data_IF_431883036758
#
_entry.id   IF_431883036758
#
_cell.length_a   1.000
_cell.length_b   1.000
_cell.length_c   1.000
_cell.angle_alpha   90.00
_cell.angle_beta   90.00
_cell.angle_gamma   90.00
#
_symmetry.space_group_name_H-M   'P 1'
#
loop_
_entity.id
_entity.type
_entity.pdbx_description
1 polymer ?
#
# COMPACT_ATOMS: atom_id res chain seq x y z
N UNK A 1 42.03 27.24 -2.96
CA UNK A 1 40.98 27.69 -3.41
C UNK A 1 39.80 27.22 -3.73
N UNK A 2 38.85 27.12 -3.12
CA UNK A 2 37.81 27.32 -2.43
C UNK A 2 36.90 27.37 -3.45
N UNK A 3 36.13 26.19 -4.35
CA UNK A 3 34.97 26.29 -5.02
C UNK A 3 33.72 26.10 -4.38
N UNK A 4 32.99 26.79 -4.36
CA UNK A 4 31.22 26.29 -3.29
C UNK A 4 30.65 25.93 -4.75
N UNK A 5 29.90 24.76 -4.77
CA UNK A 5 28.77 23.80 -4.79
C UNK A 5 27.67 23.28 -3.70
N UNK A 6 26.96 24.18 -3.28
CA UNK A 6 25.74 24.13 -2.67
C UNK A 6 24.94 24.63 -2.21
N UNK A 7 24.39 24.96 -2.88
CA UNK A 7 22.79 26.05 -2.84
C UNK A 7 21.91 25.98 -4.06
N UNK A 8 21.63 25.28 -4.77
CA UNK A 8 20.77 25.67 -6.27
C UNK A 8 19.34 24.33 -5.52
N UNK A 9 19.87 22.82 -4.85
CA UNK A 9 18.86 22.12 -4.82
C UNK A 9 17.88 22.52 -3.35
N UNK A 10 18.90 23.01 -2.26
CA UNK A 10 17.66 23.16 -1.28
C UNK A 10 16.71 23.90 -1.53
N UNK A 11 17.13 25.43 -2.71
CA UNK A 11 16.21 26.14 -2.66
C UNK A 11 14.77 25.61 -3.42
N UNK A 12 14.78 24.97 -4.37
CA UNK A 12 13.60 24.12 -5.38
C UNK A 12 12.88 23.21 -4.44
N UNK A 13 13.21 22.13 -3.28
CA UNK A 13 12.44 21.88 -2.42
C UNK A 13 11.94 22.70 -1.33
N UNK A 14 12.72 23.73 -1.08
CA UNK A 14 12.50 24.86 0.04
C UNK A 14 11.14 25.77 -0.71
N UNK A 15 11.15 25.50 -1.48
CA UNK A 15 9.70 26.71 -2.88
C UNK A 15 8.72 25.38 -2.57
N UNK A 16 8.64 24.78 -2.45
CA UNK A 16 7.70 23.50 -2.01
C UNK A 16 6.92 23.50 -0.70
N UNK A 17 7.43 23.72 0.12
CA UNK A 17 7.33 24.07 1.60
C UNK A 17 6.53 25.27 1.96
N UNK A 18 6.81 25.98 1.26
CA UNK A 18 6.35 27.89 1.59
C UNK A 18 4.92 27.98 1.18
N UNK A 19 3.75 26.84 1.41
CA UNK A 19 2.07 28.01 1.96
C UNK A 19 1.54 26.99 2.34
N UNK A 20 1.27 27.24 4.05
CA UNK A 20 0.32 26.03 3.94
C UNK A 20 -0.48 26.65 4.50
N UNK A 21 -1.65 27.05 3.29
CA UNK A 21 -3.06 27.38 4.18
C UNK A 21 -3.77 26.24 4.60
N UNK A 22 -3.49 25.91 6.02
CA UNK A 22 -4.14 24.63 6.63
C UNK A 22 -5.57 25.26 6.34
N UNK A 23 -6.52 24.22 6.12
CA UNK A 23 -7.98 24.54 5.18
C UNK A 23 -8.07 24.74 3.73
N UNK A 24 -7.52 24.51 3.36
CA UNK A 24 -8.56 24.27 1.66
C UNK A 24 -8.26 22.63 1.51
N UNK A 25 -9.44 22.41 1.10
CA UNK A 25 -9.97 21.05 1.07
C UNK A 25 -9.21 20.46 0.03
N UNK A 26 -8.62 19.35 0.24
CA UNK A 26 -7.68 18.59 -0.82
C UNK A 26 -9.27 18.13 -1.64
N UNK A 27 -9.80 17.90 -2.72
CA UNK A 27 -10.89 17.08 -3.26
C UNK A 27 -9.79 15.82 -3.87
N UNK A 28 -10.67 15.21 -4.98
CA UNK A 28 -9.93 13.75 -5.37
C UNK A 28 -8.86 14.57 -6.11
N UNK A 29 -9.48 14.88 -7.41
CA UNK A 29 -8.06 16.11 -7.85
C UNK A 29 -6.57 16.47 -7.64
N UNK A 30 -6.98 17.17 -6.41
CA UNK A 30 -5.80 17.89 -6.02
C UNK A 30 -5.04 16.95 -4.99
N UNK A 31 -5.84 15.35 -4.72
CA UNK A 31 -5.31 14.00 -3.83
C UNK A 31 -4.55 13.75 -4.79
N UNK A 32 -5.08 13.09 -6.36
CA UNK A 32 -4.34 12.68 -7.70
C UNK A 32 -3.13 13.25 -7.80
N UNK A 33 -3.30 14.81 -7.98
CA UNK A 33 -2.08 15.56 -8.12
C UNK A 33 -0.67 15.28 -6.74
N UNK A 34 -1.30 15.06 -5.87
CA UNK A 34 -0.38 14.93 -4.56
C UNK A 34 0.24 13.96 -4.58
N UNK A 35 -0.24 12.39 -5.42
CA UNK A 35 0.20 10.96 -5.81
C UNK A 35 0.95 11.60 -6.89
N UNK A 36 0.59 12.39 -7.77
CA UNK A 36 2.08 12.74 -9.15
C UNK A 36 3.26 12.96 -8.53
N UNK A 37 3.23 14.03 -7.64
CA UNK A 37 4.47 14.49 -7.29
C UNK A 37 4.99 13.72 -6.21
N UNK A 38 4.26 12.54 -5.95
CA UNK A 38 4.92 11.63 -4.92
C UNK A 38 5.84 10.79 -5.78
N UNK A 39 5.05 10.32 -6.92
CA UNK A 39 5.96 9.20 -8.23
C UNK A 39 6.88 10.41 -8.55
N UNK A 40 7.40 11.48 -9.36
CA UNK A 40 7.92 12.13 -9.52
C UNK A 40 8.84 12.44 -8.25
N UNK A 41 8.71 12.28 -6.74
CA UNK A 41 9.38 12.57 -6.26
C UNK A 41 10.18 11.19 -5.91
N UNK A 42 9.60 9.83 -6.21
CA UNK A 42 10.29 8.70 -6.29
C UNK A 42 11.49 8.46 -7.44
N UNK A 43 11.56 8.92 -8.67
CA UNK A 43 11.78 9.34 -10.09
C UNK A 43 13.05 9.66 -9.64
N UNK A 44 12.68 11.32 -8.50
CA UNK A 44 13.99 11.66 -8.14
C UNK A 44 15.15 10.79 -7.43
N UNK A 45 14.27 10.05 -6.87
CA UNK A 45 15.51 9.01 -5.85
C UNK A 45 16.09 7.95 -6.16
N UNK A 46 15.45 7.35 -7.62
CA UNK A 46 16.04 6.58 -8.94
C UNK A 46 17.54 6.14 -8.72
N UNK A 47 18.72 6.90 -8.68
CA UNK A 47 20.16 6.87 -8.39
C UNK A 47 20.48 6.60 -7.08
N UNK A 48 19.77 7.25 -5.81
CA UNK A 48 19.45 6.18 -4.52
C UNK A 48 19.37 5.16 -4.37
N UNK A 49 18.24 4.77 -4.98
CA UNK A 49 17.20 3.38 -4.83
C UNK A 49 18.12 2.55 -5.67
N UNK A 50 19.02 2.86 -6.51
CA UNK A 50 19.91 2.22 -7.51
C UNK A 50 21.19 1.59 -6.53
N UNK A 51 21.54 2.46 -5.73
CA UNK A 51 23.22 2.11 -5.07
C UNK A 51 22.35 1.57 -4.13
N UNK A 52 21.49 1.88 -3.19
CA UNK A 52 20.91 0.90 -2.54
C UNK A 52 20.91 -0.69 -2.59
N UNK A 53 19.60 -0.47 -3.50
CA UNK A 53 19.27 -1.87 -4.27
C UNK A 53 20.40 -2.82 -4.83
N UNK A 54 21.24 -2.28 -5.38
CA UNK A 54 22.88 -3.33 -5.85
C UNK A 54 23.99 -3.38 -4.61
N UNK A 55 23.66 -2.60 -3.59
CA UNK A 55 24.78 -3.30 -2.47
C UNK A 55 23.51 -4.30 -1.59
N UNK A 56 22.59 -4.31 -1.63
CA UNK A 56 21.50 -5.06 -0.89
C UNK A 56 21.33 -6.55 -2.28
N UNK A 57 21.64 -6.36 -3.58
CA UNK A 57 21.91 -7.51 -4.31
C UNK A 57 23.19 -8.34 -4.35
N UNK A 58 24.44 -7.31 -4.10
CA UNK A 58 25.94 -8.51 -3.69
C UNK A 58 25.88 -8.63 -2.72
N UNK A 59 25.23 -8.27 -1.42
CA UNK A 59 25.08 -9.76 -0.52
C UNK A 59 24.42 -10.88 -0.65
N UNK A 60 23.15 -10.28 -1.38
CA UNK A 60 21.85 -11.62 -2.03
C UNK A 60 22.65 -12.51 -2.88
N UNK A 61 23.53 -12.05 -3.82
CA UNK A 61 24.58 -13.18 -4.95
C UNK A 61 25.53 -13.81 -4.10
N UNK A 62 25.97 -13.25 -3.12
CA UNK A 62 27.46 -13.61 -2.79
C UNK A 62 26.87 -14.67 -1.81
N UNK A 63 26.25 -14.53 -1.14
CA UNK A 63 26.04 -15.70 0.18
C UNK A 63 24.25 -16.36 -0.34
N UNK A 64 24.36 -17.05 -1.28
CA UNK A 64 23.26 -17.91 -1.29
C UNK A 64 22.37 -18.46 -0.09
N UNK A 65 22.86 -18.50 0.88
CA UNK A 65 21.99 -18.97 2.30
C UNK A 65 21.15 -17.36 2.69
N UNK A 66 21.93 -16.65 2.64
CA UNK A 66 20.78 -14.96 2.82
C UNK A 66 19.83 -14.69 2.44
N UNK A 67 18.90 -14.99 3.22
CA UNK A 67 17.24 -14.86 2.82
C UNK A 67 16.79 -12.92 2.18
N UNK A 68 16.06 -12.59 1.66
CA UNK A 68 15.45 -11.46 1.55
C UNK A 68 14.45 -11.38 2.31
N UNK A 69 14.00 -10.48 3.52
CA UNK A 69 12.66 -10.78 4.86
C UNK A 69 12.11 -8.64 4.70
N UNK A 70 11.12 -8.97 5.14
CA UNK A 70 9.97 -7.71 5.02
C UNK A 70 9.54 -7.43 6.52
N UNK A 71 9.85 -6.17 7.15
CA UNK A 71 9.02 -6.01 8.44
C UNK A 71 8.87 -4.27 8.45
N UNK A 72 7.79 -3.91 9.54
CA UNK A 72 7.23 -2.45 9.55
C UNK A 72 6.09 -2.25 9.24
N UNK A 73 5.42 -1.36 9.24
CA UNK A 73 4.28 -1.69 8.28
C UNK A 73 3.16 -3.03 7.96
N UNK A 74 2.15 -2.80 8.48
CA UNK A 74 1.41 -4.65 7.63
C UNK A 74 1.22 -4.31 6.64
N UNK A 75 0.33 -3.26 5.87
CA UNK A 75 0.64 -2.62 4.71
C UNK A 75 1.81 -3.00 3.45
N UNK A 76 2.83 -2.51 4.10
CA UNK A 76 4.01 -3.00 3.69
C UNK A 76 4.87 -4.56 3.51
N UNK A 77 4.63 -4.99 4.93
CA UNK A 77 4.35 -6.54 4.89
C UNK A 77 4.15 -7.51 3.44
N UNK A 78 2.68 -6.94 4.17
CA UNK A 78 1.68 -7.62 2.80
C UNK A 78 2.16 -7.33 1.70
N UNK A 79 2.15 -6.44 1.25
CA UNK A 79 2.75 -5.95 0.01
C UNK A 79 3.76 -6.24 -0.68
N UNK A 80 5.17 -6.55 0.36
CA UNK A 80 6.25 -7.31 -0.12
C UNK A 80 6.16 -8.74 -0.62
N UNK A 81 4.91 -9.30 0.31
CA UNK A 81 4.86 -10.49 -0.05
C UNK A 81 3.96 -11.43 -0.41
N UNK A 82 4.48 -12.73 -1.11
CA UNK A 82 3.22 -13.29 -2.10
C UNK A 82 2.65 -12.56 -2.94
N UNK A 83 3.07 -11.97 -4.03
CA UNK A 83 2.13 -10.78 -4.74
C UNK A 83 2.76 -11.38 -6.10
N UNK A 84 1.69 -10.94 -7.10
CA UNK A 84 2.06 -10.94 -8.29
C UNK A 84 2.87 -10.22 -9.20
N UNK A 85 3.72 -10.79 -9.62
CA UNK A 85 5.29 -9.76 -10.09
C UNK A 85 6.17 -9.58 -9.01
N UNK A 86 6.54 -10.16 -7.73
CA UNK A 86 6.86 -10.14 -6.85
C UNK A 86 7.77 -10.85 -6.66
N UNK A 87 9.43 -10.81 -5.84
CA UNK A 87 10.20 -11.64 -5.71
C UNK A 87 9.56 -12.83 -5.09
N UNK A 88 10.04 -14.42 -5.07
CA UNK A 88 9.52 -15.72 -4.51
C UNK A 88 10.51 -15.71 -3.36
N UNK A 89 10.24 -16.27 -2.54
CA UNK A 89 11.38 -16.57 -1.55
C UNK A 89 10.80 -15.12 -0.08
N UNK A 90 10.22 -14.52 -0.39
CA UNK A 90 10.13 -12.50 0.41
C UNK A 90 9.59 -13.17 2.16
N UNK A 91 10.34 -13.45 3.15
CA UNK A 91 10.32 -13.71 4.26
C UNK A 91 9.69 -12.80 5.39
N UNK A 92 8.51 -13.00 5.81
CA UNK A 92 7.77 -11.93 6.84
C UNK A 92 8.09 -12.12 8.07
N UNK A 93 7.68 -11.26 9.15
CA UNK A 93 8.62 -11.46 10.57
C UNK A 93 8.27 -12.78 11.30
N UNK A 94 6.94 -13.80 10.91
CA UNK A 94 6.94 -14.76 11.76
C UNK A 94 7.65 -15.85 10.88
N UNK A 95 8.16 -15.91 9.66
CA UNK A 95 9.25 -16.89 9.60
C UNK A 95 10.63 -16.31 10.08
N UNK A 96 10.95 -14.98 9.64
CA UNK A 96 11.86 -14.35 10.32
C UNK A 96 12.57 -14.58 11.72
N UNK A 97 11.59 -14.72 12.33
CA UNK A 97 11.95 -15.01 13.85
C UNK A 97 12.11 -16.32 14.35
N UNK A 98 12.20 -17.53 13.02
CA UNK A 98 12.37 -19.09 13.22
C UNK A 98 14.05 -19.13 13.12
N UNK A 99 14.39 -19.49 14.72
CA UNK A 99 16.16 -20.05 14.15
C UNK A 99 16.30 -20.80 13.10
N UNK A 100 16.96 -21.01 12.18
CA UNK A 100 18.32 -20.02 12.55
C UNK A 100 17.87 -19.17 10.96
N UNK A 101 16.88 -18.09 10.96
CA UNK A 101 16.67 -17.11 9.68
C UNK A 101 18.19 -16.50 9.38
N UNK A 102 18.37 -15.92 8.63
CA UNK A 102 19.51 -15.04 8.36
C UNK A 102 19.46 -14.41 7.08
N UNK A 103 19.29 -13.05 7.05
CA UNK A 103 18.95 -12.23 5.25
C UNK A 103 19.15 -10.86 5.29
N UNK A 104 18.67 -10.02 4.31
CA UNK A 104 18.69 -8.53 4.21
C UNK A 104 17.34 -8.77 4.73
N UNK A 105 16.90 -7.49 5.59
CA UNK A 105 15.45 -6.72 6.38
C UNK A 105 15.33 -5.56 5.35
N UNK A 106 14.21 -5.80 4.68
CA UNK A 106 13.33 -4.60 4.23
C UNK A 106 12.30 -4.14 5.14
N UNK A 107 12.70 -2.73 6.00
CA UNK A 107 11.70 -2.52 7.04
C UNK A 107 11.12 -0.71 6.67
N UNK A 108 9.79 -0.86 6.70
CA UNK A 108 9.21 0.33 6.88
C UNK A 108 8.99 0.96 8.16
N UNK A 109 9.10 1.85 8.27
CA UNK A 109 8.99 2.67 9.86
C UNK A 109 7.36 3.16 9.74
N UNK A 110 6.73 2.94 11.12
CA UNK A 110 5.38 3.10 11.80
C UNK A 110 5.40 4.31 11.91
N UNK A 111 4.26 5.29 11.05
CA UNK A 111 4.02 6.32 12.09
C UNK A 111 3.51 6.00 13.79
N UNK A 112 3.98 7.39 14.23
CA UNK A 112 3.65 7.04 15.94
C UNK A 112 4.28 5.59 16.78
N UNK A 113 5.54 5.05 16.15
CA UNK A 113 6.05 3.55 16.71
C UNK A 113 6.98 3.71 16.59
N UNK A 114 8.15 4.82 16.52
CA UNK A 114 9.71 4.59 15.82
C UNK A 114 10.48 4.45 17.50
N UNK A 115 10.16 4.27 18.45
CA UNK A 115 11.07 3.26 19.78
C UNK A 115 10.54 2.15 19.29
N UNK A 116 9.56 1.46 19.11
CA UNK A 116 9.44 0.18 18.91
C UNK A 116 10.30 -0.40 17.84
N UNK A 117 10.16 0.75 16.57
CA UNK A 117 10.93 -0.33 14.96
C UNK A 117 12.41 -0.02 15.42
N UNK A 118 12.70 1.18 16.26
CA UNK A 118 14.44 0.84 17.15
C UNK A 118 14.96 -0.41 17.73
N UNK A 119 13.81 -0.56 18.66
CA UNK A 119 14.17 -2.03 19.11
C UNK A 119 13.62 -3.13 17.96
N UNK A 120 13.14 -2.98 17.38
CA UNK A 120 12.84 -4.34 16.21
C UNK A 120 14.30 -4.44 15.57
N UNK A 121 14.92 -2.99 14.52
CA UNK A 121 15.79 -3.23 14.25
C UNK A 121 17.47 -3.11 14.76
N UNK A 122 17.37 -2.90 16.42
CA UNK A 122 18.44 -3.12 16.88
C UNK A 122 17.94 -4.81 17.08
N UNK A 123 17.26 -5.55 17.15
CA UNK A 123 17.16 -6.72 17.08
C UNK A 123 17.65 -7.29 16.26
N UNK A 124 17.49 -6.75 15.27
CA UNK A 124 17.77 -7.58 13.42
C UNK A 124 19.79 -7.36 13.03
N UNK A 125 20.03 -6.58 13.43
CA UNK A 125 20.92 -5.31 13.71
C UNK A 125 22.28 -6.70 14.43
N UNK A 126 21.76 -6.94 15.82
CA UNK A 126 22.63 -7.51 16.50
C UNK A 126 22.53 -9.13 16.28
N UNK A 127 21.47 -9.38 14.75
CA UNK A 127 21.63 -10.60 14.46
C UNK A 127 22.27 -10.64 13.13
N UNK A 128 23.48 -9.54 12.93
CA UNK A 128 24.09 -9.30 11.61
C UNK A 128 23.21 -9.46 10.50
N UNK A 129 21.88 -9.14 10.21
CA UNK A 129 21.31 -9.30 9.06
C UNK A 129 21.44 -7.28 8.65
N UNK A 130 21.48 -6.82 7.35
CA UNK A 130 21.77 -5.97 6.84
C UNK A 130 20.19 -5.19 6.72
N UNK A 131 20.43 -3.92 7.12
CA UNK A 131 19.20 -3.47 6.90
C UNK A 131 18.61 -2.51 5.97
N UNK A 132 17.40 -2.25 5.13
CA UNK A 132 17.20 -1.55 4.23
C UNK A 132 15.83 -0.77 4.65
N UNK A 133 15.95 0.34 5.13
CA UNK A 133 14.90 1.30 5.99
C UNK A 133 14.14 2.40 5.11
N UNK A 134 13.17 1.90 4.97
CA UNK A 134 12.16 3.01 4.51
C UNK A 134 11.37 3.94 5.36
N UNK A 135 11.68 5.10 5.07
CA UNK A 135 10.61 5.94 5.91
C UNK A 135 10.40 7.68 5.57
N UNK A 136 9.32 8.74 5.97
CA UNK A 136 9.46 9.77 5.90
C UNK A 136 11.05 10.56 6.41
N UNK A 137 11.60 11.16 5.78
CA UNK A 137 12.83 12.26 6.70
C UNK A 137 12.63 12.33 7.85
N UNK A 138 11.31 12.72 8.58
CA UNK A 138 10.61 13.05 9.82
C UNK A 138 10.64 11.49 10.71
N UNK A 139 11.09 10.13 10.22
CA UNK A 139 10.95 9.05 10.49
C UNK A 139 12.17 8.40 10.66
N UNK A 140 12.88 8.75 9.87
CA UNK A 140 14.11 8.26 9.45
C UNK A 140 15.19 8.78 10.47
N UNK A 141 14.89 10.35 10.79
CA UNK A 141 15.66 10.83 11.68
C UNK A 141 15.48 11.03 13.29
N UNK A 142 14.26 10.00 13.41
CA UNK A 142 13.85 9.86 14.80
C UNK A 142 14.30 8.29 15.28
N UNK A 143 15.00 7.61 14.03
CA UNK A 143 15.55 5.97 14.30
C UNK A 143 17.30 6.18 14.00
N UNK A 144 18.07 6.27 15.17
CA UNK A 144 19.37 6.03 15.42
C UNK A 144 20.15 4.33 15.65
N UNK A 145 20.73 4.10 14.27
CA UNK A 145 20.92 2.77 14.51
C UNK A 145 23.06 2.72 14.26
N UNK A 146 23.23 2.04 14.71
CA UNK A 146 25.08 1.81 14.47
C UNK A 146 24.79 1.77 12.23
N UNK A 147 25.90 2.65 11.87
CA UNK A 147 26.04 2.94 10.37
C UNK A 147 26.39 1.40 9.74
N UNK A 148 27.16 0.25 10.56
CA UNK A 148 27.93 -0.65 10.60
C UNK A 148 26.82 -2.02 9.56
N UNK A 149 25.53 -2.13 10.39
CA UNK A 149 24.14 -2.78 9.97
C UNK A 149 23.44 -2.31 8.64
N UNK A 150 23.32 -0.96 8.44
CA UNK A 150 22.24 -0.37 7.65
C UNK A 150 22.70 -0.70 5.86
N UNK A 151 22.25 -0.94 5.35
CA UNK A 151 22.78 -0.53 3.67
C UNK A 151 22.21 0.42 3.18
N UNK A 152 21.23 1.07 3.61
CA UNK A 152 20.82 2.36 3.18
C UNK A 152 19.37 2.64 4.11
N UNK A 153 18.80 4.00 4.08
CA UNK A 153 18.04 4.93 3.94
C UNK A 153 17.29 5.38 3.40
N UNK A 154 16.01 4.79 2.93
CA UNK A 154 15.28 5.15 1.82
C UNK A 154 13.63 6.11 2.02
N UNK A 155 14.13 7.65 1.23
CA UNK A 155 13.09 8.40 1.75
C UNK A 155 11.85 7.86 1.04
N UNK A 156 10.52 7.95 1.69
CA UNK A 156 9.22 8.03 1.04
C UNK A 156 8.58 9.23 1.40
N UNK A 157 8.92 9.99 0.49
CA UNK A 157 8.22 10.96 -0.03
C UNK A 157 6.63 11.32 0.09
N UNK A 158 6.30 11.04 1.60
CA UNK A 158 4.62 10.73 1.63
C UNK A 158 3.99 12.81 2.53
N UNK A 159 3.04 12.97 2.03
CA UNK A 159 2.74 14.11 2.65
C UNK A 159 1.42 14.42 4.02
N UNK A 160 1.28 15.29 4.43
CA UNK A 160 0.98 15.51 5.72
C UNK A 160 -0.55 15.06 5.94
N UNK A 161 -0.96 14.75 7.47
CA UNK A 161 -2.19 14.23 7.61
C UNK A 161 -3.52 14.18 7.31
N UNK A 162 -3.55 15.41 6.71
CA UNK A 162 -5.01 16.20 5.85
C UNK A 162 -5.81 15.14 4.69
N UNK A 163 -4.26 14.56 4.49
CA UNK A 163 -4.43 13.61 2.82
C UNK A 163 -3.34 12.66 3.23
N UNK A 164 -3.88 11.34 3.84
CA UNK A 164 -2.38 10.70 4.03
C UNK A 164 -1.93 9.68 2.69
N UNK A 165 -0.94 9.90 2.53
CA UNK A 165 -0.04 9.30 1.44
C UNK A 165 0.86 8.45 2.13
N UNK A 166 0.86 7.86 2.95
CA UNK A 166 1.88 7.05 3.44
C UNK A 166 1.83 5.34 2.79
N UNK A 167 1.16 5.18 3.16
CA UNK A 167 0.76 3.71 2.28
C UNK A 167 1.12 3.69 1.28
N UNK A 168 0.56 4.38 0.75
CA UNK A 168 0.60 4.09 -1.02
C UNK A 168 2.31 4.73 -1.54
N UNK A 169 2.97 5.67 -1.05
CA UNK A 169 4.04 6.06 -1.42
C UNK A 169 4.80 5.14 -0.80
N UNK A 170 4.98 4.26 0.46
CA UNK A 170 5.80 3.67 0.70
C UNK A 170 5.79 1.98 -0.26
N UNK A 171 4.64 1.70 -0.96
CA UNK A 171 4.05 0.99 -1.80
C UNK A 171 5.16 1.07 -3.34
N UNK A 172 4.15 2.29 -3.62
CA UNK A 172 5.37 2.45 -4.80
C UNK A 172 6.86 2.64 -4.57
N UNK A 173 7.03 3.13 -3.63
CA UNK A 173 9.14 2.96 -3.55
C UNK A 173 9.33 1.95 -2.88
N UNK A 174 9.01 0.88 -2.54
CA UNK A 174 9.27 -0.57 -2.54
C UNK A 174 8.99 -0.93 -3.59
N UNK A 175 8.12 -0.95 -4.79
CA UNK A 175 8.56 -1.73 -5.94
C UNK A 175 9.46 -1.06 -6.90
N UNK A 176 9.86 0.04 -6.48
CA UNK A 176 10.77 1.00 -7.45
C UNK A 176 12.21 0.16 -6.84
N UNK A 177 12.21 0.18 -5.43
CA UNK A 177 13.56 -0.46 -4.67
C UNK A 177 13.42 -1.70 -5.73
N UNK A 178 12.43 -2.64 -5.06
CA UNK A 178 12.51 -3.91 -5.97
C UNK A 178 13.19 -4.37 -7.36
N UNK A 179 12.61 -3.25 -8.38
CA UNK A 179 13.13 -3.05 -9.77
C UNK A 179 14.29 -3.14 -9.86
N UNK A 180 15.27 -2.18 -8.72
CA UNK A 180 16.66 -2.11 -9.50
C UNK A 180 17.05 -3.26 -8.25
N UNK A 181 16.49 -3.76 -7.59
CA UNK A 181 17.15 -5.17 -6.81
C UNK A 181 17.18 -6.01 -8.32
N UNK A 182 16.41 -6.16 -8.71
CA UNK A 182 16.04 -7.01 -9.25
C UNK A 182 17.19 -6.69 -11.03
N UNK A 183 17.00 -5.76 -11.31
CA UNK A 183 18.22 -5.19 -12.47
C UNK A 183 19.72 -5.66 -11.89
N UNK A 184 19.58 -5.10 -10.48
CA UNK A 184 21.66 -5.57 -9.86
C UNK A 184 21.71 -7.09 -9.78
N UNK A 185 20.67 -7.40 -9.65
CA UNK A 185 20.95 -9.03 -9.77
C UNK A 185 20.95 -9.44 -10.89
N UNK A 186 20.57 -8.83 -11.97
CA UNK A 186 20.89 -9.60 -13.41
C UNK A 186 21.75 -8.89 -13.64
N UNK A 187 22.78 -7.77 -12.96
CA UNK A 187 24.22 -7.42 -13.63
C UNK A 187 25.10 -8.38 -13.15
N UNK A 188 24.57 -9.32 -12.09
CA UNK A 188 25.21 -10.23 -11.91
C UNK A 188 25.45 -11.44 -12.52
N UNK A 189 24.43 -11.41 -13.39
CA UNK A 189 23.67 -12.63 -14.06
C UNK A 189 23.16 -13.42 -13.37
N UNK A 190 22.54 -13.15 -12.57
CA UNK A 190 21.26 -13.67 -11.27
C UNK A 190 19.75 -13.14 -11.54
N UNK A 191 19.25 -13.97 -11.93
CA UNK A 191 17.73 -13.92 -12.02
C UNK A 191 16.93 -14.46 -11.16
N UNK A 192 16.31 -13.69 -9.64
CA UNK A 192 16.10 -14.37 -9.04
C UNK A 192 14.37 -14.72 -9.45
N UNK A 193 13.48 -15.58 -8.65
CA UNK A 193 12.30 -16.04 -9.09
C UNK A 193 11.16 -15.29 -9.00
N UNK A 194 9.94 -14.70 -9.27
CA UNK A 194 9.20 -13.82 -9.54
C UNK A 194 7.85 -14.37 -9.76
N UNK A 195 6.68 -14.26 -8.50
CA UNK A 195 5.75 -14.83 -9.13
C UNK A 195 5.02 -14.61 -9.97
N UNK A 196 4.04 -15.30 -10.86
CA UNK A 196 3.00 -15.20 -11.75
C UNK A 196 1.70 -15.16 -10.40
N UNK A 197 1.06 -14.08 -11.32
CA UNK A 197 -0.70 -13.93 -10.64
C UNK A 197 -1.09 -15.31 -10.72
N UNK A 198 -1.77 -15.94 -9.68
CA UNK A 198 -2.19 -16.91 -9.77
C UNK A 198 -3.99 -17.04 -10.70
N UNK A 199 -4.24 -15.79 -11.21
CA UNK A 199 -5.32 -15.16 -12.05
C UNK A 199 -4.97 -15.73 -13.01
N UNK A 200 -3.56 -16.40 -13.65
CA UNK A 200 -3.17 -16.63 -15.26
C UNK A 200 -3.26 -18.05 -14.92
N UNK A 201 -3.25 -18.73 -16.04
CA UNK A 201 -3.56 -19.99 -15.96
C UNK A 201 -2.28 -20.38 -16.43
N UNK A 202 -2.27 -21.97 -15.31
CA UNK A 202 -0.93 -22.81 -15.52
C UNK A 202 -0.09 -21.69 -14.12
N UNK A 203 -0.05 -20.96 -13.83
CA UNK A 203 0.37 -19.56 -12.58
C UNK A 203 0.68 -20.47 -11.37
N UNK A 204 -0.50 -21.44 -10.92
CA UNK A 204 0.23 -21.86 -9.02
C UNK A 204 1.44 -23.24 -10.16
N UNK A 205 0.92 -23.95 -10.56
CA UNK A 205 2.29 -25.15 -10.88
C UNK A 205 3.55 -24.21 -11.39
N UNK A 206 3.71 -23.28 -12.06
CA UNK A 206 4.67 -22.57 -12.49
C UNK A 206 5.42 -21.94 -10.80
N UNK A 207 4.62 -20.97 -10.35
CA UNK A 207 5.05 -20.49 -9.12
C UNK A 207 5.60 -22.14 -8.19
N UNK A 208 5.15 -22.80 -7.46
CA UNK A 208 5.23 -24.00 -7.02
C UNK A 208 6.52 -24.36 -7.27
N UNK A 209 6.51 -24.78 -8.46
CA UNK A 209 7.90 -25.15 -9.03
C UNK A 209 9.13 -24.20 -8.82
N UNK A 210 8.81 -22.93 -8.83
CA UNK A 210 9.95 -21.95 -8.44
C UNK A 210 10.30 -21.29 -6.61
N UNK A 211 9.54 -22.35 -5.91
CA UNK A 211 9.80 -21.97 -4.38
C UNK A 211 10.93 -22.62 -3.67
N UNK A 212 11.63 -23.40 -4.26
CA UNK A 212 12.87 -23.51 -3.83
C UNK A 212 14.15 -22.95 -4.38
N UNK A 213 13.97 -22.51 -6.02
CA UNK A 213 14.40 -21.93 -7.01
C UNK A 213 14.96 -20.31 -6.55
N UNK A 214 16.59 -20.96 -6.04
CA UNK A 214 17.11 -19.21 -5.56
C UNK A 214 16.94 -18.09 -7.19
N UNK A 215 18.19 -18.67 -7.63
CA UNK A 215 17.91 -17.83 -9.68
C UNK A 215 17.56 -19.05 -10.40
N UNK A 216 16.95 -18.52 -11.47
CA UNK A 216 16.84 -19.40 -12.81
C UNK A 216 18.29 -19.91 -13.54
N UNK A 217 18.38 -20.91 -14.29
CA UNK A 217 19.51 -21.32 -14.38
C UNK A 217 20.05 -20.57 -15.53
N UNK A 218 19.00 -20.16 -16.63
CA UNK A 218 19.27 -19.35 -17.66
C UNK A 218 20.02 -17.93 -17.13
N UNK A 219 20.84 -17.23 -17.62
CA UNK A 219 21.21 -16.08 -17.80
C UNK A 219 20.71 -14.74 -17.98
N UNK A 220 20.14 -13.94 -17.45
CA UNK A 220 19.49 -12.90 -17.62
C UNK A 220 19.98 -11.80 -18.96
N UNK A 221 19.22 -11.31 -19.82
CA UNK A 221 20.32 -9.80 -20.10
C UNK A 221 20.38 -8.71 -18.67
N UNK A 222 21.36 -8.36 -18.59
CA UNK A 222 21.58 -6.87 -17.61
C UNK A 222 20.65 -6.38 -18.19
N UNK A 223 20.01 -5.60 -16.53
CA UNK A 223 19.08 -4.53 -16.85
C UNK A 223 20.39 -3.23 -16.44
N UNK A 224 20.57 -2.00 -16.68
CA UNK A 224 21.14 -0.75 -16.51
C UNK A 224 20.15 -0.85 -15.75
N UNK A 225 21.06 0.55 -14.62
CA UNK A 225 20.76 1.15 -12.85
C UNK A 225 19.53 2.08 -13.74
N UNK A 226 18.18 1.98 -12.77
CA UNK A 226 17.12 2.88 -12.84
C UNK A 226 16.65 2.80 -13.82
N UNK A 227 16.68 1.41 -14.77
CA UNK A 227 15.98 1.26 -15.93
C UNK A 227 14.70 0.25 -15.34
N UNK A 228 14.76 -0.28 -14.56
CA UNK A 228 12.97 -0.89 -14.21
C UNK A 228 12.19 -0.10 -13.19
N UNK A 229 12.85 0.69 -12.36
CA UNK A 229 12.52 1.86 -11.44
C UNK A 229 11.38 2.79 -12.25
N UNK A 230 12.41 3.29 -13.24
CA UNK A 230 11.94 4.43 -13.92
C UNK A 230 10.57 3.80 -14.96
N UNK A 231 10.81 2.27 -15.87
CA UNK A 231 9.84 1.03 -16.53
C UNK A 231 8.47 1.58 -15.34
N UNK A 232 8.57 1.42 -14.11
CA UNK A 232 7.42 1.14 -13.07
C UNK A 232 6.61 1.89 -12.96
N UNK A 233 7.40 3.31 -12.84
CA UNK A 233 6.73 4.57 -12.46
C UNK A 233 6.14 4.97 -13.62
N UNK A 234 6.63 4.92 -14.97
CA UNK A 234 6.07 5.41 -16.03
C UNK A 234 4.74 4.80 -16.22
N UNK A 235 4.69 3.56 -16.05
CA UNK A 235 3.11 2.08 -15.94
C UNK A 235 2.60 3.01 -14.91
N UNK A 236 2.97 3.49 -13.86
CA UNK A 236 1.86 4.44 -12.89
C UNK A 236 1.06 5.27 -13.47
N UNK A 237 2.08 5.78 -13.53
CA UNK A 237 1.14 7.16 -14.67
C UNK A 237 0.59 7.28 -15.24
N UNK A 238 0.52 6.40 -16.63
CA UNK A 238 -0.21 5.78 -17.62
C UNK A 238 -1.42 5.29 -16.57
N UNK A 239 -1.41 4.17 -15.53
CA UNK A 239 -2.33 3.98 -15.01
C UNK A 239 -3.18 5.14 -14.01
N UNK A 240 -2.53 5.75 -13.65
CA UNK A 240 -3.83 7.07 -12.71
C UNK A 240 -4.25 8.14 -14.17
N UNK A 241 -3.34 8.26 -15.11
CA UNK A 241 -4.07 9.10 -16.21
C UNK A 241 -5.53 8.26 -16.82
N UNK A 242 -5.24 6.67 -16.99
CA UNK A 242 -6.42 6.39 -17.86
C UNK A 242 -7.87 5.98 -16.31
N UNK A 243 -6.98 6.02 -14.86
CA UNK A 243 -7.85 6.33 -14.10
C UNK A 243 -9.22 7.51 -13.98
N UNK A 244 -8.10 9.12 -14.26
CA UNK A 244 -8.87 9.82 -14.32
C UNK A 244 -9.71 10.20 -15.40
N UNK A 245 -9.22 9.66 -16.97
CA UNK A 245 -9.76 9.54 -18.40
C UNK A 245 -10.94 9.04 -17.99
N UNK A 246 -10.88 8.35 -16.89
CA UNK A 246 -12.35 7.11 -17.34
C UNK A 246 -13.51 6.78 -15.95
N UNK A 247 -12.99 7.07 -14.91
CA UNK A 247 -13.39 7.12 -13.74
C UNK A 247 -13.12 8.18 -12.57
N UNK A 248 -12.96 9.32 -13.13
CA UNK A 248 -13.22 10.61 -11.68
C UNK A 248 -14.72 10.73 -11.80
N UNK A 249 -15.51 10.89 -12.90
CA UNK A 249 -16.55 11.14 -12.51
C UNK A 249 -17.36 9.99 -11.27
N UNK A 250 -17.02 8.85 -11.71
CA UNK A 250 -17.54 7.42 -10.71
C UNK A 250 -16.65 8.28 -8.95
N UNK A 251 -15.69 8.26 -9.26
CA UNK A 251 -14.96 8.56 -7.78
C UNK A 251 -16.03 9.81 -7.29
N UNK A 252 -16.14 10.95 -7.96
CA UNK A 252 -16.92 12.11 -7.07
C UNK A 252 -18.42 11.71 -6.90
N UNK A 253 -19.46 11.17 -7.96
CA UNK A 253 -20.27 10.15 -7.28
C UNK A 253 -20.04 8.91 -6.19
N UNK A 254 -19.05 8.41 -6.33
CA UNK A 254 -19.22 7.88 -4.95
C UNK A 254 -18.80 8.44 -3.68
N UNK A 255 -18.01 9.50 -3.66
CA UNK A 255 -17.99 10.17 -2.50
C UNK A 255 -19.35 11.28 -2.33
N UNK A 256 -19.90 11.46 -3.04
CA UNK A 256 -21.32 12.05 -3.24
C UNK A 256 -22.54 11.56 -2.57
N UNK A 257 -22.61 10.13 -2.73
CA UNK A 257 -23.42 9.30 -2.48
C UNK A 257 -23.18 8.51 -0.88
N UNK A 258 -21.69 8.85 -0.60
CA UNK A 258 -21.21 8.47 0.94
C UNK A 258 -21.68 9.58 1.76
N UNK A 259 -21.32 10.69 1.76
CA UNK A 259 -21.60 11.85 2.11
C UNK A 259 -23.12 11.83 2.30
N UNK A 260 -23.97 11.81 1.26
CA UNK A 260 -25.34 11.53 1.57
C UNK A 260 -26.11 11.05 2.07
N UNK A 261 -25.71 9.54 1.93
CA UNK A 261 -25.95 8.05 3.12
C UNK A 261 -25.59 8.83 4.65
N UNK A 262 -24.45 9.22 4.55
CA UNK A 262 -23.79 9.86 5.97
C UNK A 262 -24.83 10.72 7.22
N UNK A 263 -25.28 12.10 5.95
CA UNK A 263 -26.24 12.68 6.53
C UNK A 263 -27.26 11.83 6.73
N UNK A 264 -27.56 11.03 6.32
CA UNK A 264 -28.77 10.55 6.41
C UNK A 264 -29.03 9.35 8.08
N UNK A 265 -27.69 9.31 8.78
CA UNK A 265 -27.07 8.61 9.49
C UNK A 265 -27.20 7.23 9.32
N UNK A 266 -26.80 6.66 8.14
CA UNK A 266 -26.07 5.54 7.50
C UNK A 266 -24.69 4.99 7.89
N UNK A 267 -24.69 3.75 8.06
CA UNK A 267 -23.53 3.51 8.32
C UNK A 267 -22.61 2.87 6.70
N UNK A 268 -21.51 3.89 6.85
CA UNK A 268 -20.37 3.68 5.78
C UNK A 268 -19.45 2.24 5.99
N UNK A 269 -19.54 1.29 5.27
CA UNK A 269 -18.09 -0.13 5.38
C UNK A 269 -17.55 0.12 4.05
N UNK A 270 -16.44 -0.05 4.81
CA UNK A 270 -15.05 -0.92 4.11
C UNK A 270 -14.58 -2.02 4.05
N UNK A 271 -14.21 -2.88 3.24
CA UNK A 271 -13.64 -4.34 2.80
C UNK A 271 -12.44 -4.08 2.09
N UNK A 272 -11.31 -3.80 2.42
CA UNK A 272 -9.87 -4.47 1.57
C UNK A 272 -9.49 -5.66 1.24
N UNK A 273 -9.64 -5.64 -0.15
CA UNK A 273 -9.14 -7.05 -1.05
C UNK A 273 -7.23 -6.82 -1.10
N UNK A 274 -7.01 -7.95 -0.71
CA UNK A 274 -5.48 -8.09 -1.15
C UNK A 274 -4.80 -7.63 -0.44
N UNK A 275 -3.62 -8.36 -0.02
CA UNK A 275 -2.26 -7.98 0.59
C UNK A 275 -2.00 -6.20 1.09
N UNK A 276 -1.31 -5.17 0.91
CA UNK A 276 -1.51 -4.20 1.32
C UNK A 276 -2.56 -3.54 1.82
N UNK A 277 -3.69 -3.41 0.51
CA UNK A 277 -4.83 -3.14 0.58
C UNK A 277 -5.92 -3.27 1.55
N UNK A 278 -5.56 -4.53 2.44
CA UNK A 278 -6.08 -4.97 3.43
C UNK A 278 -5.88 -4.20 4.63
N UNK A 279 -4.94 -3.47 4.74
CA UNK A 279 -4.61 -2.92 5.96
C UNK A 279 -4.17 -0.96 5.92
N UNK A 280 -5.07 -0.26 4.80
CA UNK A 280 -5.06 1.36 4.43
C UNK A 280 -5.34 1.58 5.39
N UNK A 281 -6.28 1.18 6.77
CA UNK A 281 -6.42 2.00 7.36
C UNK A 281 -6.42 1.80 8.84
N UNK A 282 -4.97 1.19 9.28
CA UNK A 282 -3.98 0.92 10.50
C UNK A 282 -3.09 2.02 10.09
N UNK A 283 -3.03 3.36 10.04
CA UNK A 283 -2.24 4.71 9.82
C UNK A 283 -2.74 5.24 10.87
N UNK A 284 -2.27 6.15 11.91
CA UNK A 284 -2.81 7.07 12.41
C UNK A 284 -3.45 8.18 12.04
N UNK A 285 -3.13 8.41 10.81
CA UNK A 285 -3.23 9.54 9.91
C UNK A 285 -4.87 9.39 9.04
N UNK A 286 -5.56 7.54 9.48
CA UNK A 286 -6.32 7.74 8.87
C UNK A 286 -8.00 8.55 8.79
N UNK A 287 -8.33 9.00 7.42
CA UNK A 287 -9.59 9.97 8.16
C UNK A 287 -11.03 9.21 8.64
N UNK A 288 -10.67 7.94 8.77
CA UNK A 288 -12.21 7.29 9.68
C UNK A 288 -13.58 7.20 9.00
N UNK A 289 -13.22 7.92 7.65
CA UNK A 289 -14.73 7.82 7.07
C UNK A 289 -16.01 6.89 6.93
N UNK A 290 -15.15 5.70 6.65
CA UNK A 290 -15.69 4.41 6.43
C UNK A 290 -15.02 3.80 7.54
N UNK A 291 -15.81 2.48 8.26
CA UNK A 291 -15.92 1.33 9.28
C UNK A 291 -15.10 0.50 7.96
N UNK A 292 -13.44 -0.19 8.69
CA UNK A 292 -12.82 -1.03 8.10
C UNK A 292 -13.65 -2.37 8.94
N UNK A 293 -14.54 -3.44 8.14
CA UNK A 293 -14.89 -4.85 8.31
C UNK A 293 -14.21 -5.69 7.74
N UNK A 294 -13.38 -5.32 7.28
CA UNK A 294 -12.15 -6.54 6.59
C UNK A 294 -11.96 -7.77 7.96
N UNK A 295 -11.51 -7.58 8.69
CA UNK A 295 -10.84 -8.65 9.47
C UNK A 295 -12.02 -8.96 10.23
N UNK A 296 -12.58 -8.19 10.87
CA UNK A 296 -14.21 -8.60 11.58
C UNK A 296 -15.12 -8.95 11.23
N UNK A 297 -15.23 -9.49 9.72
CA UNK A 297 -15.96 -9.89 8.67
C UNK A 297 -15.68 -11.25 8.54
N UNK A 298 -14.32 -11.66 8.44
CA UNK A 298 -13.75 -12.85 8.60
C UNK A 298 -13.54 -13.51 9.93
N UNK A 299 -13.83 -12.88 10.80
CA UNK A 299 -13.42 -13.19 11.96
C UNK A 299 -14.82 -13.83 12.73
N UNK A 300 -16.12 -13.24 12.19
CA UNK A 300 -17.07 -13.52 12.19
C UNK A 300 -17.93 -14.85 11.85
N UNK A 301 -17.01 -14.97 10.98
CA UNK A 301 -17.32 -17.14 10.57
C UNK A 301 -15.83 -17.65 10.54
N UNK A 302 -15.50 -17.26 11.80
CA UNK A 302 -14.55 -18.40 12.08
C UNK A 302 -15.20 -19.56 13.22
N UNK A 303 -14.90 -20.62 13.56
CA UNK A 303 -15.60 -21.36 14.31
C UNK A 303 -15.97 -21.22 15.77
N UNK A 304 -14.96 -20.47 16.10
CA UNK A 304 -14.49 -20.19 17.28
C UNK A 304 -14.89 -18.31 17.53
N UNK A 305 -16.03 -17.94 16.75
CA UNK A 305 -16.46 -16.73 17.33
C UNK A 305 -17.48 -16.86 18.44
N UNK A 306 -17.35 -15.94 19.14
CA UNK A 306 -18.04 -15.88 20.50
C UNK A 306 -19.58 -15.85 19.47
N UNK A 307 -20.73 -16.51 20.44
CA UNK A 307 -21.94 -16.21 20.09
C UNK A 307 -22.85 -14.47 20.62
N UNK A 308 -22.26 -14.40 21.89
CA UNK A 308 -22.36 -12.87 22.13
C UNK A 308 -21.92 -11.82 21.05
N UNK A 309 -21.39 -12.08 20.58
CA UNK A 309 -20.07 -10.99 19.93
C UNK A 309 -20.70 -10.69 19.14
N UNK A 310 -21.22 -9.02 19.08
CA UNK A 310 -21.78 -8.37 17.54
C UNK A 310 -21.38 -9.34 16.30
N UNK A 311 -22.44 -9.43 15.52
CA UNK A 311 -22.15 -9.63 13.97
C UNK A 311 -22.48 -7.90 13.47
N UNK A 312 -21.91 -8.57 12.19
CA UNK A 312 -21.94 -7.32 11.28
C UNK A 312 -23.24 -7.32 10.04
N UNK A 313 -23.99 -6.72 10.34
CA UNK A 313 -25.27 -6.65 10.03
C UNK A 313 -25.73 -5.18 9.28
N UNK A 314 -25.78 -5.50 8.06
CA UNK A 314 -26.20 -4.31 6.90
C UNK A 314 -27.67 -3.68 7.48
N UNK A 315 -28.14 -2.55 6.77
CA UNK A 315 -29.51 -1.69 7.29
C UNK A 315 -29.66 -1.06 5.54
N UNK A 316 -30.53 -1.19 5.09
CA UNK A 316 -31.50 -0.40 4.55
C UNK A 316 -30.80 1.64 4.63
N UNK A 317 -29.79 1.47 3.14
CA UNK A 317 -29.58 2.88 2.83
C UNK A 317 -27.72 3.24 3.44
N UNK A 318 -27.24 1.90 4.13
CA UNK A 318 -25.77 1.59 4.41
C UNK A 318 -24.98 1.75 3.18
N UNK A 319 -24.13 1.83 3.02
CA UNK A 319 -22.79 1.44 1.96
C UNK A 319 -21.54 0.52 2.50
N UNK A 320 -21.66 -0.27 1.06
CA UNK A 320 -20.21 -1.41 1.65
C UNK A 320 -19.13 -0.61 0.18
N UNK A 321 -17.98 -0.59 0.38
CA UNK A 321 -17.05 0.04 -0.35
C UNK A 321 -16.16 -1.32 -0.51
N UNK A 322 -16.02 -1.49 -1.20
CA UNK A 322 -15.09 -2.76 -1.67
C UNK A 322 -13.74 -2.18 -2.56
N UNK A 323 -12.83 -1.84 -1.84
CA UNK A 323 -11.30 -1.65 -2.60
C UNK A 323 -10.92 -3.05 -2.69
N UNK A 324 -11.27 -4.13 -3.71
CA UNK A 324 -10.81 -4.90 -3.99
C UNK A 324 -9.85 -5.68 -5.05
N UNK A 325 -9.90 -6.73 -5.68
CA UNK A 325 -8.76 -7.07 -6.80
C UNK A 325 -9.54 -7.13 -7.95
N UNK A 326 -10.04 -8.25 -8.35
CA UNK A 326 -10.28 -8.46 -9.59
C UNK A 326 -11.62 -9.49 -9.63
N UNK A 327 -12.50 -9.09 -7.94
CA UNK A 327 -13.19 -10.04 -7.86
C UNK A 327 -14.69 -9.39 -6.76
N UNK A 328 -15.59 -9.57 -7.24
CA UNK A 328 -17.17 -9.32 -6.15
C UNK A 328 -17.00 -10.53 -4.80
N UNK A 329 -16.90 -10.34 -3.81
CA UNK A 329 -16.22 -10.70 -2.69
C UNK A 329 -18.06 -11.51 -1.94
N UNK A 330 -18.25 -12.63 -3.14
CA UNK A 330 -19.36 -13.38 -2.59
C UNK A 330 -18.79 -15.24 -2.41
N UNK A 331 -17.89 -15.29 -3.16
CA UNK A 331 -16.99 -16.94 -2.76
C UNK A 331 -15.78 -16.39 -2.09
N UNK A 332 -15.25 -17.54 -1.75
CA UNK A 332 -14.14 -17.87 -0.32
C UNK A 332 -14.52 -17.16 0.64
N UNK A 333 -13.02 -16.60 1.50
CA UNK A 333 -13.33 -16.47 2.96
C UNK A 333 -13.61 -15.06 2.98
N UNK A 334 -15.16 -14.91 2.23
CA UNK A 334 -15.82 -13.80 2.26
C UNK A 334 -17.25 -13.81 2.08
N UNK A 335 -17.46 -14.98 2.60
CA UNK A 335 -18.88 -15.33 3.32
C UNK A 335 -20.34 -15.03 2.74
N UNK A 336 -19.96 -15.01 0.93
CA UNK A 336 -20.97 -14.19 0.61
C UNK A 336 -21.22 -12.75 0.80
N UNK A 337 -20.40 -11.94 1.11
CA UNK A 337 -20.60 -10.50 1.57
C UNK A 337 -21.19 -9.67 0.58
N UNK A 338 -21.11 -9.73 -0.49
CA UNK A 338 -21.48 -8.78 -1.45
C UNK A 338 -23.25 -9.20 -1.44
N UNK A 339 -23.71 -10.02 -1.20
CA UNK A 339 -25.41 -10.67 -1.46
C UNK A 339 -25.36 -10.66 0.17
N UNK A 340 -24.99 -10.66 1.08
CA UNK A 340 -25.71 -10.09 2.30
C UNK A 340 -25.61 -8.58 2.52
N UNK A 341 -24.45 -8.21 2.27
CA UNK A 341 -24.37 -6.11 1.74
C UNK A 341 -26.02 -6.25 0.82
N UNK A 342 -26.24 -6.55 -0.28
CA UNK A 342 -27.49 -6.31 -0.64
C UNK A 342 -28.84 -6.80 0.01
N UNK A 343 -28.98 -8.24 0.05
CA UNK A 343 -30.12 -8.39 1.23
C UNK A 343 -30.53 -7.43 2.18
N UNK A 344 -29.01 -7.36 3.11
CA UNK A 344 -29.44 -6.03 4.25
C UNK A 344 -30.02 -4.44 3.29
N UNK A 345 -29.87 -4.21 2.26
CA UNK A 345 -30.69 -2.92 1.61
C UNK A 345 -29.89 -1.68 1.66
N UNK A 346 -27.79 -2.36 1.64
CA UNK A 346 -26.85 -1.54 1.23
C UNK A 346 -26.91 -1.71 0.32
N UNK A 347 -26.01 -0.25 -0.68
CA UNK A 347 -25.50 0.00 -1.70
C UNK A 347 -24.37 -0.92 -2.05
N UNK A 348 -24.09 -1.51 -2.77
CA UNK A 348 -22.52 -2.00 -3.06
C UNK A 348 -21.70 -0.96 -4.22
N UNK A 349 -20.52 -0.65 -3.80
CA UNK A 349 -19.41 -0.17 -4.10
C UNK A 349 -18.77 -1.10 -4.73
N UNK A 350 -17.96 -1.69 -5.84
CA UNK A 350 -16.96 -2.06 -6.24
C UNK A 350 -15.93 -1.49 -6.82
N UNK A 351 -14.99 -1.36 -6.21
CA UNK A 351 -13.75 -0.75 -6.54
C UNK A 351 -12.43 -2.17 -7.09
N UNK A 352 -12.67 -2.41 -7.99
CA UNK A 352 -12.35 -3.66 -8.71
C UNK A 352 -11.69 -3.66 -10.03
N UNK A 353 -10.51 -4.41 -10.91
CA UNK A 353 -10.36 -4.71 -11.82
C UNK A 353 -11.34 -5.38 -12.87
N UNK A 354 -11.78 -4.93 -14.27
CA UNK A 354 -12.85 -5.42 -14.78
C UNK A 354 -12.68 -7.12 -15.90
N UNK A 355 -11.15 -7.39 -15.91
CA UNK A 355 -11.00 -8.61 -16.94
C UNK A 355 -11.37 -9.85 -16.48
N UNK A 356 -12.16 -10.18 -15.55
CA UNK A 356 -13.17 -10.94 -15.30
C UNK A 356 -14.10 -11.43 -15.79
N UNK A 357 -14.45 -11.92 -16.77
CA UNK A 357 -16.58 -11.72 -17.33
C UNK A 357 -17.23 -12.55 -16.24
N UNK A 358 -16.47 -13.61 -15.09
CA UNK A 358 -17.35 -14.23 -14.14
C UNK A 358 -17.69 -13.16 -13.15
N UNK A 359 -16.65 -12.54 -12.99
CA UNK A 359 -17.15 -11.91 -11.51
C UNK A 359 -18.07 -10.85 -12.44
N UNK A 360 -17.56 -10.10 -13.51
CA UNK A 360 -18.46 -9.20 -13.95
C UNK A 360 -19.78 -9.46 -14.02
N UNK A 361 -20.48 -10.65 -14.55
CA UNK A 361 -21.53 -11.61 -14.53
C UNK A 361 -22.31 -10.94 -13.17
N UNK A 362 -21.61 -11.18 -11.81
CA UNK A 362 -22.03 -11.03 -10.54
C UNK A 362 -22.69 -9.34 -9.67
N UNK A 363 -22.20 -8.28 -10.95
CA UNK A 363 -22.44 -7.64 -10.75
C UNK A 363 -24.06 -7.23 -10.97
N UNK A 364 -24.84 -6.33 -10.21
CA UNK A 364 -26.28 -6.48 -10.46
C UNK A 364 -26.64 -4.75 -10.83
N UNK A 365 -28.06 -4.98 -11.10
CA UNK A 365 -28.31 -3.20 -11.35
C UNK A 365 -28.53 -2.79 -9.99
N UNK A 366 -27.74 -1.31 -9.79
CA UNK A 366 -28.01 -0.54 -8.50
C UNK A 366 -26.35 -0.81 -7.50
N UNK A 367 -25.56 -1.73 -7.92
CA UNK A 367 -24.08 -1.52 -7.80
C UNK A 367 -23.54 -0.63 -8.60
N UNK A 368 -22.56 0.05 -7.56
CA UNK A 368 -21.78 1.32 -8.51
C UNK A 368 -20.38 0.19 -9.02
N UNK A 369 -19.66 0.28 -10.15
CA UNK A 369 -18.73 -0.05 -10.62
C UNK A 369 -17.54 0.79 -10.87
N UNK A 370 -16.30 1.03 -10.00
CA UNK A 370 -15.34 1.70 -10.53
C UNK A 370 -14.16 0.79 -10.77
N UNK A 371 -13.95 1.00 -12.22
CA UNK A 371 -13.29 -0.03 -12.91
C UNK A 371 -11.63 0.87 -12.88
N UNK A 372 -10.66 -0.48 -11.64
CA UNK A 372 -9.49 -0.32 -11.16
C UNK A 372 -8.55 -0.79 -13.07
N UNK A 373 -8.05 0.03 -13.53
CA UNK A 373 -7.36 0.36 -14.66
C UNK A 373 -5.85 -0.41 -14.89
N UNK A 374 -5.89 -1.76 -14.28
CA UNK A 374 -4.84 -2.58 -14.44
C UNK A 374 -5.52 -3.50 -15.19
N UNK A 375 -4.17 -4.53 -15.81
CA UNK A 375 -4.64 -5.71 -16.86
C UNK A 375 -4.73 -7.27 -15.60
N UNK A 376 -4.57 -8.34 -16.65
CA UNK A 376 -4.69 -9.48 -16.04
C UNK A 376 -3.40 -9.70 -15.68
N UNK A 377 -2.73 -10.08 -14.52
CA UNK A 377 -1.16 -10.48 -13.90
C UNK A 377 -0.80 -8.92 -13.01
N UNK A 378 -1.34 -8.11 -13.44
CA UNK A 378 -1.50 -7.28 -12.00
C UNK A 378 0.33 -6.24 -12.20
N UNK A 379 0.86 -7.28 -12.15
CA UNK A 379 2.41 -6.97 -12.85
C UNK A 379 2.69 -6.04 -13.73
N UNK A 380 3.54 -4.80 -14.11
CA UNK A 380 3.12 -4.21 -15.77
C UNK A 380 4.80 -4.06 -16.56
N UNK A 381 5.87 -4.31 -15.35
CA UNK A 381 7.10 -4.38 -16.18
C UNK A 381 7.38 -5.84 -16.55
N UNK A 382 8.19 -5.29 -18.00
CA UNK A 382 8.42 -6.25 -18.57
C UNK A 382 10.27 -6.72 -18.43
N UNK A 383 11.00 -8.17 -18.87
CA UNK A 383 12.07 -7.88 -18.24
C UNK A 383 12.21 -8.59 -19.44
N UNK A 384 13.65 -8.43 -20.45
CA UNK A 384 13.87 -9.06 -21.79
C UNK A 384 14.53 -10.88 -21.59
N UNK A 385 13.25 -10.89 -22.29
CA UNK A 385 13.99 -12.75 -22.17
C UNK A 385 13.27 -13.41 -20.80
N UNK A 386 12.43 -13.03 -20.11
CA UNK A 386 12.03 -13.52 -18.85
C UNK A 386 10.08 -14.05 -19.02
N UNK A 387 9.76 -14.55 -18.44
CA UNK A 387 8.84 -15.48 -18.80
C UNK A 387 7.28 -14.37 -18.11
N UNK A 388 7.28 -13.76 -17.56
CA UNK A 388 6.41 -12.91 -17.21
C UNK A 388 6.86 -11.41 -16.43
N UNK A 389 5.57 -10.59 -16.61
CA UNK A 389 5.59 -9.01 -16.00
C UNK A 389 6.18 -9.09 -14.17
N UNK A 390 7.18 -8.13 -13.83
CA UNK A 390 7.06 -7.79 -12.31
C UNK A 390 6.47 -6.54 -11.84
N UNK A 391 7.16 -6.53 -10.71
CA UNK A 391 6.30 -5.26 -10.17
C UNK A 391 5.09 -4.91 -10.20
N UNK A 392 3.91 -4.95 -9.54
CA UNK A 392 2.64 -5.07 -9.61
C UNK A 392 2.02 -3.66 -9.29
N UNK A 393 1.20 -3.01 -10.17
CA UNK A 393 0.46 -2.12 -9.77
C UNK A 393 -1.03 -1.68 -8.72
N UNK A 394 -1.31 -2.58 -8.76
CA UNK A 394 -3.12 -2.80 -8.46
C UNK A 394 -2.84 -2.36 -6.47
N UNK A 395 -2.25 -2.32 -5.88
CA UNK A 395 -2.52 -2.21 -4.46
C UNK A 395 -1.94 -0.27 -4.13
N UNK A 396 -1.18 -0.06 -5.06
CA UNK A 396 -1.01 1.59 -5.16
C UNK A 396 -1.96 2.33 -5.67
N UNK A 397 -2.50 1.63 -6.66
CA UNK A 397 -4.12 2.11 -7.26
C UNK A 397 -5.06 2.36 -6.21
N UNK A 398 -5.08 0.88 -5.33
CA UNK A 398 -6.43 0.70 -4.51
C UNK A 398 -6.59 1.63 -3.37
N UNK A 399 -4.81 1.98 -2.78
CA UNK A 399 -4.52 2.67 -1.97
C UNK A 399 -5.16 5.13 -2.58
N UNK A 400 -4.69 4.49 -3.69
CA UNK A 400 -5.13 5.92 -4.38
C UNK A 400 -6.52 5.98 -4.49
N UNK A 401 -7.23 5.35 -5.08
CA UNK A 401 -9.02 5.40 -5.00
C UNK A 401 -9.43 5.69 -3.73
N UNK A 402 -8.98 4.96 -2.98
CA UNK A 402 -9.38 4.97 -1.72
C UNK A 402 -9.34 6.53 -0.60
N UNK A 403 -7.72 6.96 -1.17
CA UNK A 403 -7.59 8.19 -0.48
C UNK A 403 -8.27 9.15 -1.32
N UNK A 404 -8.03 8.98 -2.69
CA UNK A 404 -9.13 10.20 -3.36
C UNK A 404 -10.33 9.96 -3.16
N UNK A 405 -11.43 8.94 -3.26
CA UNK A 405 -13.05 8.86 -2.48
C UNK A 405 -13.00 9.89 -1.34
N UNK A 406 -11.85 9.87 -0.42
CA UNK A 406 -11.87 9.96 0.89
C UNK A 406 -11.52 11.72 1.16
N UNK A 407 -10.72 11.93 0.19
CA UNK A 407 -10.40 13.58 -0.12
C UNK A 407 -11.89 14.13 -0.79
N UNK A 408 -12.38 13.29 -1.33
CA UNK A 408 -13.63 14.00 -2.20
C UNK A 408 -14.70 14.55 -0.66
N UNK A 409 -14.86 13.05 -0.35
CA UNK A 409 -15.70 13.33 0.78
C UNK A 409 -15.24 14.63 2.04
N UNK A 410 -14.46 14.66 1.75
CA UNK A 410 -14.06 15.62 3.04
C UNK A 410 -14.23 17.27 2.44
N UNK A 411 -13.84 17.24 1.02
CA UNK A 411 -14.00 18.38 0.09
C UNK A 411 -15.77 18.89 0.36
N UNK A 412 -16.30 17.54 -0.37
CA UNK A 412 -17.77 17.58 0.07
C UNK A 412 -18.37 17.99 1.36
N UNK A 413 -18.11 17.69 2.52
CA UNK A 413 -18.22 17.87 3.50
C UNK A 413 -18.09 18.87 3.94
N UNK A 414 -17.22 20.29 3.70
CA UNK A 414 -16.88 21.44 3.93
C UNK A 414 -17.27 22.61 3.34
N UNK A 415 -17.41 21.86 2.12
CA UNK A 415 -18.51 23.42 0.96
C UNK A 415 -19.96 23.48 1.91
N UNK A 416 -20.23 22.39 2.50
CA UNK A 416 -21.31 22.75 2.69
C UNK A 416 -22.11 23.35 4.16
N UNK A 417 -22.59 25.06 3.94
CA UNK A 417 -22.61 25.96 5.41
C UNK A 417 -23.93 25.97 5.95
N UNK A 418 -24.23 24.38 6.53
CA UNK A 418 -25.35 24.58 7.02
C UNK A 418 -25.01 24.09 8.84
N UNK A 419 -25.59 24.83 9.47
CA UNK A 419 -24.82 24.75 10.78
C UNK A 419 -25.75 23.61 11.66
N UNK A 420 -25.71 22.39 11.72
CA UNK A 420 -25.30 21.58 12.50
C UNK A 420 -24.76 20.26 11.76
N UNK A 421 -24.01 19.53 12.69
CA UNK A 421 -23.42 18.09 12.79
C UNK A 421 -21.98 17.85 11.56
N UNK A 422 -21.19 18.73 11.86
CA UNK A 422 -20.40 18.30 10.84
C UNK A 422 -18.78 18.59 11.47
N UNK A 423 -18.63 20.06 12.19
CA UNK A 423 -17.73 20.21 13.08
C UNK A 423 -17.25 19.45 14.14
N UNK A 424 -18.54 19.23 14.91
CA UNK A 424 -18.39 17.98 15.58
C UNK A 424 -18.10 16.64 15.29
N UNK A 425 -18.40 16.28 13.57
CA UNK A 425 -18.00 15.03 13.35
C UNK A 425 -16.21 15.38 12.94
N UNK A 426 -15.91 16.20 12.62
CA UNK A 426 -14.70 16.03 12.40
C UNK A 426 -13.88 16.04 13.92
N UNK A 427 -14.18 17.21 14.64
CA UNK A 427 -13.86 16.99 16.06
C UNK A 427 -13.94 15.09 16.07
N UNK A 428 -15.22 15.00 16.95
CA UNK A 428 -15.81 13.49 17.20
C UNK A 428 -14.28 12.57 16.42
N UNK A 429 -14.25 12.40 15.50
CA UNK A 429 -13.40 11.34 14.89
C UNK A 429 -11.82 11.92 15.20
N UNK A 430 -11.16 13.38 15.41
CA UNK A 430 -9.63 13.31 16.11
C UNK A 430 -9.91 13.32 17.56
N UNK A 431 -10.88 13.82 18.53
CA UNK A 431 -11.25 13.38 19.91
C UNK A 431 -10.80 11.73 20.30
N UNK A 432 -11.88 11.23 19.27
CA UNK A 432 -11.46 9.50 19.83
C UNK A 432 -10.49 9.01 18.93
N UNK A 433 -9.64 9.61 18.34
CA UNK A 433 -8.29 9.31 18.12
C UNK A 433 -6.98 9.63 19.47
N UNK A 434 -7.74 10.51 20.22
CA UNK A 434 -6.71 11.26 21.29
C UNK A 434 -6.66 10.72 22.10
N UNK A 435 -7.86 10.28 23.02
CA UNK A 435 -8.72 9.66 23.79
C UNK A 435 -7.97 7.71 23.68
N UNK A 436 -7.62 7.42 22.67
CA UNK A 436 -7.32 5.82 22.52
C UNK A 436 -6.00 5.84 22.87
N UNK A 437 -5.51 7.04 22.85
CA UNK A 437 -3.89 6.90 22.97
C UNK A 437 -3.58 7.30 24.39
N UNK A 438 -4.31 7.66 25.51
CA UNK A 438 -4.38 7.79 26.69
C UNK A 438 -3.95 6.58 26.98
N UNK A 439 -2.88 6.43 27.77
CA UNK A 439 -2.85 5.01 28.94
C UNK A 439 -3.69 5.19 29.81
N UNK A 440 -4.80 3.91 30.08
CA UNK A 440 -5.37 3.52 31.05
C UNK A 440 -4.52 3.96 32.41
N UNK A 441 -4.47 4.65 33.14
CA UNK A 441 -4.35 4.52 34.61
C UNK A 441 -4.44 3.74 35.12
N UNK A 442 -3.91 2.26 35.57
CA UNK A 442 -4.05 1.48 36.10
C UNK A 442 -4.76 1.72 37.33
N UNK A 443 -5.94 2.46 38.02
CA UNK A 443 -6.20 2.13 39.31
C UNK A 443 -6.16 1.11 39.69
N UNK A 444 -5.70 1.40 41.03
CA UNK A 444 -5.12 -0.23 41.74
C UNK A 444 -6.51 -0.61 42.59
N UNK A 445 -6.34 -2.25 42.45
CA UNK A 445 -7.10 -3.27 43.12
C UNK A 445 -5.98 -4.41 43.55
#
# INVERSE_FOLDING_TARGET
>A
MRIGVGLGLAAVLASLAAADPATRSVDALAYRQKILRILDAVELQVPQLTAIASAAANHYVRDETLGLGVDGTRCFIHEASYRSGGLIGVSRPDQMEKAPWKGIVLYALREGQTTEDAKRLAGYAKRGCPLVIFGTERLLNQVHLSETAVLGKVVVPAGSAAAPTYPLATMATLWSWMGEFVAACTRAEKMPPMYQSIRVPMARARNDQLRNVRFHADKPRPMAGGALAKAYLHSMRSRFEKLQQRQAATITRIAQLAVERRRQGKRLFMVGGAHGAAYLTEGSNHPGLFEDITQRWRQQHAKDYPPDHPKIAFKPGDILLVVGYDYVPNTGGWFNLADKARQGGATLILCIATFRPDQMSQVKPGDVLLNMPWGLGDADVSLPGYDVKILPTSNVLAAAVYGMINAEMLALASATTQPASIHDWVREVIDRKEEGDRPVASEGQ
#
